data_IF_706451453705
#
_entry.id   IF_706451453705
#
_cell.length_a   1.000
_cell.length_b   1.000
_cell.length_c   1.000
_cell.angle_alpha   90.00
_cell.angle_beta   90.00
_cell.angle_gamma   90.00
#
_symmetry.space_group_name_H-M   'P 1'
#
loop_
_entity.id
_entity.type
_entity.pdbx_description
1 polymer ?
#
# COMPACT_ATOMS: atom_id res chain seq x y z
N UNK A 1 -11.50 3.71 -9.09
CA UNK A 1 -10.07 2.87 -8.75
C UNK A 1 -10.14 1.94 -8.31
N UNK A 2 -9.31 0.67 -8.85
CA UNK A 2 -9.97 -0.59 -8.79
C UNK A 2 -8.94 -1.44 -7.14
N UNK A 3 -9.49 -2.41 -7.05
CA UNK A 3 -8.91 -3.18 -5.34
C UNK A 3 -9.39 -4.48 -5.78
N UNK A 4 -8.68 -4.90 -4.99
CA UNK A 4 -8.40 -6.93 -5.07
C UNK A 4 -8.09 -6.60 -3.04
N UNK A 5 -8.87 -8.01 -3.05
CA UNK A 5 -9.30 -8.61 -1.81
C UNK A 5 -7.67 -9.31 -1.34
N UNK A 6 -6.82 -8.81 -0.16
CA UNK A 6 -6.19 -9.50 0.30
C UNK A 6 -6.17 -11.24 0.45
N UNK A 7 -7.50 -11.58 1.30
CA UNK A 7 -8.36 -12.69 1.53
C UNK A 7 -8.16 -13.14 0.37
N UNK A 8 -8.72 -12.97 -1.11
CA UNK A 8 -9.12 -13.85 -1.77
C UNK A 8 -7.69 -13.87 -2.80
N UNK A 9 -6.61 -13.02 -3.01
CA UNK A 9 -5.66 -13.31 -3.30
C UNK A 9 -4.77 -14.50 -2.68
N UNK A 10 -5.02 -14.67 -0.72
CA UNK A 10 -4.48 -15.93 -0.61
C UNK A 10 -5.55 -16.78 -0.53
N UNK A 11 -6.48 -16.88 -0.60
CA UNK A 11 -7.43 -18.06 -0.85
C UNK A 11 -6.70 -18.77 -2.41
N UNK A 12 -6.64 -17.44 -3.23
CA UNK A 12 -5.73 -18.54 -4.80
C UNK A 12 -4.87 -19.20 -4.31
N UNK A 13 -3.91 -18.91 -3.39
CA UNK A 13 -2.84 -19.92 -3.29
C UNK A 13 -2.84 -20.95 -2.66
N UNK A 14 -3.40 -22.35 -3.18
CA UNK A 14 -3.77 -22.89 -2.52
C UNK A 14 -2.92 -24.59 -3.24
N UNK A 15 -1.65 -24.44 -3.44
CA UNK A 15 -1.01 -24.82 -3.75
C UNK A 15 0.67 -25.08 -2.59
N UNK A 16 1.19 -25.88 -2.73
CA UNK A 16 2.87 -25.51 -1.81
C UNK A 16 3.19 -24.24 -2.85
N UNK A 17 3.57 -24.81 -3.98
CA UNK A 17 4.41 -23.42 -5.18
C UNK A 17 2.98 -22.98 -6.15
N UNK A 18 3.10 -21.46 -5.68
CA UNK A 18 1.84 -21.05 -6.01
C UNK A 18 2.42 -19.72 -7.55
N UNK A 19 2.10 -20.70 -8.28
CA UNK A 19 2.93 -19.44 -9.42
C UNK A 19 1.94 -18.56 -10.60
N UNK A 20 2.99 -17.42 -10.83
CA UNK A 20 2.13 -16.18 -10.75
C UNK A 20 1.41 -16.40 -12.14
N UNK A 21 1.44 -17.06 -13.02
CA UNK A 21 0.56 -17.70 -14.34
C UNK A 21 -1.00 -18.27 -13.59
N UNK A 22 -0.85 -19.07 -12.91
CA UNK A 22 -1.83 -19.69 -12.36
C UNK A 22 -2.86 -19.17 -11.28
N UNK A 23 -1.93 -18.27 -10.50
CA UNK A 23 -2.52 -17.60 -9.80
C UNK A 23 -3.46 -16.27 -10.67
N UNK A 24 -2.82 -15.84 -11.34
CA UNK A 24 -3.67 -14.62 -12.41
C UNK A 24 -4.52 -15.22 -13.23
N UNK A 25 -4.92 -16.99 -13.60
CA UNK A 25 -6.39 -17.35 -14.03
C UNK A 25 -6.90 -17.54 -12.87
N UNK A 26 -6.29 -18.19 -11.42
CA UNK A 26 -7.61 -18.41 -10.51
C UNK A 26 -7.84 -17.42 -10.00
N UNK A 27 -7.23 -16.48 -9.72
CA UNK A 27 -7.73 -15.07 -8.64
C UNK A 27 -8.40 -13.98 -9.64
N UNK A 28 -9.85 -14.15 -9.27
CA UNK A 28 -10.96 -13.64 -10.07
C UNK A 28 -11.31 -12.16 -9.83
N UNK A 29 -12.16 -11.41 -9.82
CA UNK A 29 -13.13 -10.52 -9.40
C UNK A 29 -14.31 -10.90 -9.09
N UNK A 30 -15.30 -10.02 -7.99
CA UNK A 30 -16.26 -10.29 -7.49
C UNK A 30 -17.37 -10.73 -8.30
N UNK A 31 -16.81 -10.46 -10.07
CA UNK A 31 -18.07 -10.76 -11.19
C UNK A 31 -17.19 -12.13 -11.94
N UNK A 32 -16.33 -12.23 -11.43
CA UNK A 32 -15.62 -13.57 -12.24
C UNK A 32 -14.52 -13.34 -13.24
N UNK A 33 -14.14 -12.27 -13.35
CA UNK A 33 -13.70 -12.10 -14.34
C UNK A 33 -11.74 -11.94 -14.21
N UNK A 34 -11.68 -12.14 -14.79
CA UNK A 34 -9.94 -11.71 -14.88
C UNK A 34 -9.35 -10.33 -14.69
N UNK A 35 -8.40 -10.23 -13.52
CA UNK A 35 -7.56 -8.97 -13.60
C UNK A 35 -7.13 -8.64 -14.40
N UNK A 36 -6.18 -7.79 -14.96
CA UNK A 36 -5.18 -7.69 -15.82
C UNK A 36 -3.85 -8.53 -15.38
N UNK A 37 -2.39 -8.92 -15.89
CA UNK A 37 -1.61 -10.00 -15.19
C UNK A 37 -0.91 -8.91 -14.81
N UNK A 38 -0.75 -7.46 -15.06
CA UNK A 38 -0.05 -6.15 -14.10
C UNK A 38 -0.58 -6.75 -12.90
N UNK A 39 -1.55 -6.27 -12.96
CA UNK A 39 -2.28 -6.46 -11.58
C UNK A 39 -2.09 -6.89 -10.43
N UNK A 40 -2.20 -8.53 -11.04
CA UNK A 40 -1.73 -9.30 -10.10
C UNK A 40 -0.82 -9.20 -10.22
N UNK A 41 0.75 -9.41 -10.62
CA UNK A 41 2.01 -8.74 -10.82
C UNK A 41 2.30 -8.16 -9.26
N UNK A 42 1.71 -6.89 -9.46
CA UNK A 42 1.93 -5.93 -8.64
C UNK A 42 1.64 -6.23 -6.98
N UNK A 43 0.03 -6.41 -7.33
CA UNK A 43 -0.42 -7.23 -6.06
C UNK A 43 0.42 -8.40 -5.21
N UNK A 44 0.77 -9.18 -5.90
CA UNK A 44 1.39 -10.08 -4.87
C UNK A 44 3.21 -9.47 -4.86
N UNK A 45 3.69 -8.53 -5.20
CA UNK A 45 4.89 -7.69 -4.65
C UNK A 45 4.62 -7.14 -3.38
N UNK A 46 3.24 -6.20 -3.62
CA UNK A 46 2.56 -5.87 -2.21
C UNK A 46 2.25 -6.85 -1.19
N UNK A 47 1.56 -7.85 -1.59
CA UNK A 47 1.25 -8.81 -0.56
C UNK A 47 2.89 -9.63 0.37
N UNK A 48 4.40 -9.78 -0.65
CA UNK A 48 5.55 -10.02 0.04
C UNK A 48 6.03 -8.74 0.61
N UNK A 49 5.71 -7.46 0.11
CA UNK A 49 6.22 -6.61 1.29
C UNK A 49 5.58 -6.58 2.44
N UNK A 50 3.99 -7.10 2.17
CA UNK A 50 3.38 -6.99 3.76
C UNK A 50 3.79 -8.08 4.38
N UNK A 51 4.82 -9.27 4.09
CA UNK A 51 4.81 -10.48 4.67
C UNK A 51 4.19 -11.76 4.81
N UNK A 52 2.76 -11.38 4.06
CA UNK A 52 2.17 -12.91 3.81
C UNK A 52 2.85 -13.62 2.97
N UNK A 53 3.45 -13.43 2.31
CA UNK A 53 3.98 -14.35 1.41
C UNK A 53 5.51 -14.08 0.70
N UNK A 54 6.32 -15.24 0.77
CA UNK A 54 7.39 -15.19 0.28
C UNK A 54 7.59 -15.61 -1.32
N UNK A 55 8.39 -14.43 -2.20
CA UNK A 55 8.96 -15.12 -3.40
C UNK A 55 10.06 -15.64 -3.81
N UNK A 56 9.45 -17.05 -4.21
CA UNK A 56 11.05 -18.00 -4.57
C UNK A 56 11.36 -17.99 -6.30
N UNK A 57 12.39 -17.37 -6.68
CA UNK A 57 13.06 -17.22 -8.15
C UNK A 57 13.53 -18.30 -8.36
N UNK A 58 12.99 -19.65 -9.32
CA UNK A 58 13.79 -20.61 -10.09
C UNK A 58 14.66 -20.06 -10.84
N UNK A 59 13.98 -19.26 -11.76
CA UNK A 59 14.60 -18.80 -12.90
C UNK A 59 13.73 -17.26 -13.50
N UNK A 60 14.21 -16.57 -15.07
CA UNK A 60 13.84 -15.65 -14.99
C UNK A 60 12.39 -15.44 -15.40
N UNK A 61 11.56 -16.61 -15.95
CA UNK A 61 10.02 -17.14 -16.08
C UNK A 61 9.41 -18.06 -15.12
N UNK A 62 10.32 -18.32 -14.31
CA UNK A 62 9.58 -19.20 -13.50
C UNK A 62 9.87 -18.48 -11.56
N UNK A 63 8.93 -17.89 -11.59
CA UNK A 63 8.71 -17.27 -10.16
C UNK A 63 7.17 -18.00 -9.65
N UNK A 64 7.76 -18.60 -8.31
CA UNK A 64 6.22 -19.11 -7.26
C UNK A 64 6.06 -18.33 -6.30
N UNK A 65 5.32 -18.61 -5.42
CA UNK A 65 4.87 -17.56 -4.26
C UNK A 65 4.64 -19.35 -3.08
N UNK A 66 5.19 -18.77 -1.82
CA UNK A 66 4.57 -19.34 -0.87
C UNK A 66 3.87 -18.86 0.43
N UNK A 67 3.04 -19.32 1.02
CA UNK A 67 2.33 -18.03 2.32
C UNK A 67 3.42 -18.18 3.09
N UNK A 68 3.58 -16.93 3.65
CA UNK A 68 4.47 -16.64 5.00
C UNK A 68 3.25 -17.02 6.34
N UNK A 69 3.49 -17.95 7.55
CA UNK A 69 3.12 -18.41 8.67
C UNK A 69 4.28 -17.49 9.73
N UNK A 70 3.85 -16.64 10.48
CA UNK A 70 4.45 -15.90 11.33
C UNK A 70 4.51 -17.32 12.82
N UNK A 71 5.29 -17.35 13.41
CA UNK A 71 5.88 -18.27 14.05
C UNK A 71 5.23 -17.92 15.37
N UNK A 72 5.37 -17.03 16.02
CA UNK A 72 4.47 -15.88 16.73
C UNK A 72 3.74 -14.70 16.86
N UNK A 73 3.45 -13.97 17.53
CA UNK A 73 2.64 -12.73 17.30
C UNK A 73 3.49 -12.10 17.33
N UNK A 74 4.41 -11.83 18.11
CA UNK A 74 5.23 -11.05 18.42
C UNK A 74 6.35 -10.19 17.38
N UNK A 75 6.63 -11.63 16.66
CA UNK A 75 7.65 -11.45 14.93
C UNK A 75 6.88 -10.30 14.15
N UNK A 76 5.20 -11.19 14.28
CA UNK A 76 4.53 -10.04 13.08
C UNK A 76 3.75 -9.06 13.80
N UNK A 77 4.07 -8.38 15.14
CA UNK A 77 4.01 -7.41 15.56
C UNK A 77 5.09 -6.24 14.66
N UNK A 78 6.83 -7.24 15.07
CA UNK A 78 7.65 -6.44 14.98
C UNK A 78 7.93 -6.19 13.72
N UNK A 79 7.35 -6.97 12.89
CA UNK A 79 7.42 -6.38 11.68
C UNK A 79 6.76 -5.53 11.19
N UNK A 80 5.11 -5.22 11.97
CA UNK A 80 4.46 -4.35 11.27
C UNK A 80 5.11 -2.60 11.62
N UNK A 81 5.82 -2.98 13.00
CA UNK A 81 5.99 -1.53 14.09
C UNK A 81 7.34 -1.07 12.47
N UNK A 82 7.86 -2.29 12.65
CA UNK A 82 9.50 -1.82 11.32
C UNK A 82 9.16 -1.21 9.93
N UNK A 83 7.87 -1.85 9.87
CA UNK A 83 7.94 -1.15 7.99
C UNK A 83 6.89 0.27 8.50
N UNK A 84 6.25 -0.17 9.49
CA UNK A 84 5.02 1.49 9.92
C UNK A 84 6.70 2.54 9.91
N UNK A 85 7.65 2.39 11.07
CA UNK A 85 8.65 3.29 11.28
C UNK A 85 9.43 3.83 9.93
N UNK A 86 9.96 2.93 9.30
CA UNK A 86 10.29 2.65 7.83
C UNK A 86 9.80 3.99 7.07
N UNK A 87 8.59 3.53 6.51
CA UNK A 87 7.74 4.51 5.64
C UNK A 87 7.12 5.82 6.58
N UNK A 88 7.22 6.19 7.53
CA UNK A 88 7.13 7.53 8.11
C UNK A 88 8.25 7.97 8.56
N UNK A 89 9.63 7.61 8.76
CA UNK A 89 10.68 8.71 8.74
C UNK A 89 11.10 9.10 7.14
N UNK A 90 10.59 7.91 6.11
CA UNK A 90 10.84 8.60 4.38
C UNK A 90 9.81 9.59 4.34
N UNK A 91 8.28 9.56 4.75
CA UNK A 91 7.66 10.41 4.89
C UNK A 91 8.14 12.24 5.45
N UNK A 92 8.78 12.04 6.69
CA UNK A 92 9.05 13.13 7.38
C UNK A 92 10.21 13.52 6.76
N UNK A 93 11.16 12.41 5.66
CA UNK A 93 12.41 13.22 5.53
C UNK A 93 11.97 14.23 3.76
N UNK A 94 10.81 13.12 3.16
CA UNK A 94 10.27 14.11 2.08
C UNK A 94 9.79 14.80 1.98
N UNK A 95 8.41 15.18 3.29
CA UNK A 95 8.22 16.45 3.68
C UNK A 95 8.86 17.37 3.42
N UNK A 96 9.58 17.73 4.63
CA UNK A 96 11.13 18.70 4.54
C UNK A 96 11.36 19.17 3.07
N UNK A 97 11.58 17.89 2.47
CA UNK A 97 12.23 17.94 0.98
C UNK A 97 11.15 19.33 -0.56
N UNK A 98 9.89 19.19 0.24
CA UNK A 98 8.53 18.92 -0.67
C UNK A 98 8.22 20.77 0.03
N UNK A 99 8.44 21.18 1.55
CA UNK A 99 7.65 22.05 2.29
C UNK A 99 7.55 23.55 1.43
N UNK A 100 9.01 23.99 1.21
CA UNK A 100 9.16 24.94 0.30
C UNK A 100 9.13 25.31 -1.30
N UNK A 101 8.80 23.48 -1.81
CA UNK A 101 9.00 23.34 -3.36
C UNK A 101 7.42 23.57 -3.98
N UNK A 102 7.72 23.94 -5.07
CA UNK A 102 6.52 23.85 -5.91
C UNK A 102 6.34 22.47 -6.28
N UNK A 103 4.95 21.90 -6.43
CA UNK A 103 4.88 20.66 -6.88
C UNK A 103 4.45 20.32 -8.21
N UNK A 104 3.54 21.39 -8.71
CA UNK A 104 3.27 21.06 -9.76
C UNK A 104 3.52 22.56 -10.46
N UNK A 105 3.46 22.41 -12.02
CA UNK A 105 4.49 23.74 -12.78
C UNK A 105 3.06 24.15 -12.83
N UNK A 106 1.89 23.53 -13.71
CA UNK A 106 0.50 23.83 -13.78
C UNK A 106 -0.19 22.62 -13.78
N UNK A 107 -1.66 23.64 -13.39
CA UNK A 107 -2.71 22.72 -13.12
C UNK A 107 -3.84 23.44 -14.18
N UNK A 108 -4.18 22.24 -15.15
CA UNK A 108 -5.18 23.37 -15.99
C UNK A 108 -6.63 22.79 -14.99
N UNK A 109 -7.11 23.76 -16.34
CA UNK A 109 -8.97 24.04 -15.53
C UNK A 109 -9.41 22.10 -15.22
N UNK A 110 -9.16 21.31 -15.98
CA UNK A 110 -9.04 20.23 -15.42
C UNK A 110 -8.37 19.86 -14.64
N UNK A 111 -8.69 19.36 -13.31
CA UNK A 111 -7.68 18.94 -12.38
C UNK A 111 -6.99 17.99 -12.36
N UNK A 112 -7.60 16.74 -13.56
CA UNK A 112 -7.32 15.77 -14.02
C UNK A 112 -5.74 15.86 -14.90
N UNK A 113 -5.31 17.08 -15.14
CA UNK A 113 -4.17 17.44 -15.99
C UNK A 113 -3.68 18.52 -15.29
N UNK A 114 -2.71 18.00 -14.92
CA UNK A 114 -1.02 18.60 -14.33
C UNK A 114 0.07 18.40 -14.53
N UNK A 115 1.05 19.33 -14.54
CA UNK A 115 2.51 18.88 -14.84
C UNK A 115 2.96 18.86 -13.35
N UNK A 116 3.78 17.60 -12.96
CA UNK A 116 4.63 17.84 -12.01
C UNK A 116 5.96 18.99 -11.95
N UNK A 117 6.49 19.15 -11.16
CA UNK A 117 7.81 20.28 -11.35
C UNK A 117 9.17 19.23 -11.75
N UNK A 118 9.98 19.37 -12.28
CA UNK A 118 10.68 18.34 -12.09
C UNK A 118 11.85 17.88 -11.24
N UNK A 119 12.04 19.54 -10.28
CA UNK A 119 12.46 19.40 -9.31
C UNK A 119 11.90 18.57 -7.71
N UNK A 120 10.45 18.86 -8.44
CA UNK A 120 9.97 17.97 -7.17
C UNK A 120 9.43 16.50 -7.29
N UNK A 121 9.48 16.23 -8.73
CA UNK A 121 8.92 15.12 -9.08
C UNK A 121 9.05 13.69 -8.34
N UNK A 122 10.54 13.84 -7.87
CA UNK A 122 11.66 12.43 -7.35
C UNK A 122 10.99 12.63 -5.97
N UNK A 123 10.77 13.46 -5.32
CA UNK A 123 9.84 13.59 -3.89
C UNK A 123 8.82 13.36 -3.23
N UNK A 124 8.41 13.56 -4.66
CA UNK A 124 6.77 13.08 -4.63
C UNK A 124 5.82 12.41 -4.82
N UNK A 125 6.99 11.36 -5.74
CA UNK A 125 6.90 10.15 -6.42
C UNK A 125 7.20 9.18 -4.96
N UNK A 126 8.01 9.58 -4.13
CA UNK A 126 8.98 8.92 -2.88
C UNK A 126 7.63 8.95 -1.86
N UNK A 127 7.37 10.27 -1.41
CA UNK A 127 6.26 10.81 -0.51
C UNK A 127 4.91 9.54 -1.35
N UNK A 128 4.59 9.46 -2.28
CA UNK A 128 3.52 8.90 -2.57
C UNK A 128 3.38 7.38 -2.53
N UNK A 129 4.69 6.27 -2.85
CA UNK A 129 4.90 4.96 -2.41
C UNK A 129 4.93 4.71 -0.89
N UNK A 130 5.64 5.86 -0.44
CA UNK A 130 5.63 5.72 1.28
C UNK A 130 4.39 5.95 1.80
N UNK A 131 3.17 6.80 1.63
CA UNK A 131 1.73 6.74 1.71
C UNK A 131 1.28 5.86 1.48
N UNK A 132 1.28 5.44 0.30
CA UNK A 132 0.69 4.37 -0.31
C UNK A 132 1.28 2.38 0.11
N UNK A 133 2.32 2.90 1.03
CA UNK A 133 2.97 1.35 1.70
C UNK A 133 2.59 1.33 3.01
N UNK A 134 2.09 2.57 4.05
CA UNK A 134 1.37 3.16 5.02
C UNK A 134 -0.05 2.92 4.82
N UNK A 135 -0.92 2.89 4.20
CA UNK A 135 -1.88 2.87 3.35
C UNK A 135 -2.49 1.33 3.41
N UNK A 136 -1.82 0.53 2.27
CA UNK A 136 -1.29 -0.90 2.30
C UNK A 136 -1.31 -1.55 3.50
N UNK A 137 -0.38 -1.20 4.29
CA UNK A 137 -0.06 -1.76 5.92
C UNK A 137 -1.24 -1.88 6.82
N UNK A 138 -1.90 -0.65 6.47
CA UNK A 138 -3.17 -0.68 7.47
C UNK A 138 -4.23 -1.06 7.25
N UNK A 139 -4.45 -1.12 6.05
CA UNK A 139 -5.53 -2.05 5.36
C UNK A 139 -5.18 -3.56 5.63
N UNK A 140 -4.03 -3.90 5.56
CA UNK A 140 -3.36 -5.37 6.08
C UNK A 140 -3.63 -5.42 7.61
N UNK A 141 -2.85 -5.35 8.50
CA UNK A 141 -3.27 -4.99 9.94
C UNK A 141 -4.88 -5.12 10.38
N UNK A 142 -5.56 -4.25 9.81
CA UNK A 142 -7.18 -4.17 10.25
C UNK A 142 -7.31 -6.02 9.66
N UNK A 143 -7.25 -6.17 8.82
CA UNK A 143 -7.64 -7.88 7.97
C UNK A 143 -7.50 -8.58 9.08
N UNK A 144 -5.68 -8.39 9.94
CA UNK A 144 -5.44 -9.30 10.39
C UNK A 144 -6.23 -9.58 11.83
N UNK A 145 -5.87 -8.12 12.47
CA UNK A 145 -6.43 -8.00 13.50
C UNK A 145 -8.16 -8.60 13.79
N UNK A 146 -9.01 -8.38 12.73
CA UNK A 146 -10.60 -8.62 12.47
C UNK A 146 -10.32 -10.61 12.60
N UNK A 147 -9.42 -10.73 11.80
CA UNK A 147 -9.37 -12.33 11.78
C UNK A 147 -8.73 -13.40 12.69
N UNK A 148 -7.80 -12.95 13.58
CA UNK A 148 -7.02 -13.39 14.71
C UNK A 148 -7.90 -13.79 15.68
N UNK A 149 -7.63 -15.04 16.16
CA UNK A 149 -8.34 -15.48 17.54
C UNK A 149 -7.35 -14.73 18.90
N UNK A 150 -6.53 -14.48 18.35
CA UNK A 150 -5.39 -14.13 19.74
C UNK A 150 -5.87 -12.76 20.46
N UNK A 151 -6.37 -12.07 21.65
CA UNK A 151 -6.63 -10.78 22.00
C UNK A 151 -5.29 -9.92 22.28
N UNK A 152 -4.10 -10.35 22.48
CA UNK A 152 -3.04 -9.59 22.66
C UNK A 152 -2.75 -9.08 21.22
N UNK A 153 -2.65 -10.10 20.13
CA UNK A 153 -2.69 -9.85 19.06
C UNK A 153 -3.10 -8.67 18.58
N UNK A 154 -4.83 -8.82 18.55
CA UNK A 154 -5.67 -8.05 18.32
C UNK A 154 -5.20 -6.15 18.86
N UNK A 155 -5.30 -5.96 19.90
CA UNK A 155 -4.57 -4.78 20.66
C UNK A 155 -3.64 -4.61 20.03
N UNK A 156 -2.73 -4.90 20.27
CA UNK A 156 -1.52 -4.38 19.88
C UNK A 156 -1.64 -4.02 18.55
N UNK A 157 -2.57 -4.51 17.41
CA UNK A 157 -2.81 -4.18 15.92
C UNK A 157 -3.45 -3.04 15.68
N UNK A 158 -4.30 -2.93 16.62
CA UNK A 158 -5.22 -1.97 17.01
C UNK A 158 -4.16 -0.50 17.20
N UNK A 159 -3.42 -0.51 17.95
CA UNK A 159 -2.23 0.31 17.91
C UNK A 159 -1.80 0.78 17.00
N UNK A 160 -1.22 -0.45 16.41
CA UNK A 160 -0.41 0.48 15.17
C UNK A 160 -1.22 0.68 14.21
N UNK A 161 -2.38 0.11 13.74
CA UNK A 161 -3.12 1.00 13.01
C UNK A 161 -3.76 2.69 12.95
N UNK A 162 -4.37 2.53 14.29
CA UNK A 162 -4.42 4.12 14.77
C UNK A 162 -2.91 5.35 14.56
N UNK A 163 -1.95 4.19 14.59
CA UNK A 163 -0.86 5.30 14.61
C UNK A 163 -0.60 5.80 12.74
N UNK A 164 -1.28 4.17 11.96
CA UNK A 164 -1.06 4.34 10.69
C UNK A 164 -1.60 5.63 10.14
N UNK A 165 -3.11 5.30 10.68
CA UNK A 165 -4.45 6.53 10.00
C UNK A 165 -3.65 7.82 10.69
N UNK A 166 -3.45 7.95 11.71
CA UNK A 166 -2.85 9.70 12.17
C UNK A 166 -1.33 9.95 10.75
N UNK A 167 -0.88 9.37 11.07
CA UNK A 167 0.39 9.40 10.28
C UNK A 167 -0.12 9.87 8.84
N UNK A 168 -0.85 8.77 8.05
CA UNK A 168 -1.59 9.12 6.77
C UNK A 168 -2.29 10.91 6.65
N UNK A 169 -2.91 11.18 8.20
CA UNK A 169 -4.00 12.00 7.97
C UNK A 169 -2.95 13.29 8.07
N UNK A 170 -1.88 13.47 9.16
CA UNK A 170 -0.85 14.36 9.25
C UNK A 170 -0.06 14.72 8.05
N UNK A 171 0.06 13.93 7.22
CA UNK A 171 1.15 13.74 6.02
C UNK A 171 -0.04 14.20 5.02
N UNK A 172 -1.25 13.87 5.08
CA UNK A 172 -1.89 15.00 3.94
C UNK A 172 -2.23 15.91 4.02
N UNK A 173 -2.30 16.63 5.43
CA UNK A 173 -2.38 17.72 5.73
C UNK A 173 -1.13 19.08 5.88
N UNK A 174 0.00 18.44 5.87
CA UNK A 174 1.00 18.93 5.98
C UNK A 174 1.32 18.88 4.49
N UNK A 175 1.02 18.64 3.57
CA UNK A 175 1.50 18.83 2.18
C UNK A 175 0.68 19.30 1.58
N UNK A 176 -0.70 19.63 1.98
CA UNK A 176 -1.90 20.56 1.37
C UNK A 176 -1.32 22.03 2.13
N UNK A 177 -1.00 21.82 3.28
CA UNK A 177 -1.16 23.05 3.95
C UNK A 177 -0.35 24.30 3.67
N UNK A 178 -0.64 25.94 3.48
CA UNK A 178 -0.67 26.89 2.48
C UNK A 178 -0.62 26.64 1.10
N UNK A 179 -1.06 25.91 0.15
CA UNK A 179 -1.01 25.61 -0.93
C UNK A 179 -2.54 26.21 -2.02
N UNK A 180 -2.58 26.42 -2.95
CA UNK A 180 -3.85 27.51 -3.90
C UNK A 180 -4.68 26.16 -3.98
N UNK A 181 -5.99 26.34 -3.80
CA UNK A 181 -7.10 25.29 -3.75
C UNK A 181 -7.28 24.30 -4.85
N UNK A 182 -7.03 24.56 -6.31
CA UNK A 182 -6.66 23.41 -6.89
C UNK A 182 -6.01 22.68 -6.85
N UNK A 183 -4.27 23.05 -6.16
CA UNK A 183 -3.05 22.20 -5.76
C UNK A 183 -3.56 21.11 -4.63
N UNK A 184 -4.54 22.10 -3.73
CA UNK A 184 -5.39 21.08 -2.25
C UNK A 184 -5.87 20.06 -3.04
N UNK A 185 -6.68 20.18 -4.41
CA UNK A 185 -7.55 19.24 -4.67
C UNK A 185 -7.12 18.16 -5.41
N UNK A 186 -5.92 18.28 -6.03
CA UNK A 186 -5.16 17.33 -6.54
C UNK A 186 -4.53 16.48 -6.07
N UNK A 187 -3.89 17.28 -4.68
CA UNK A 187 -2.96 16.52 -3.82
C UNK A 187 -4.06 16.01 -3.35
N UNK A 188 -5.13 16.30 -2.48
CA UNK A 188 -6.04 15.13 -1.74
C UNK A 188 -6.43 14.30 -2.66
N UNK A 189 -6.97 13.85 -3.87
CA UNK A 189 -6.99 12.96 -4.78
C UNK A 189 -6.11 11.81 -4.95
N UNK A 190 -5.01 12.83 -5.19
CA UNK A 190 -3.85 11.63 -5.43
C UNK A 190 -4.02 10.96 -3.94
N UNK A 191 -3.66 11.16 -2.72
CA UNK A 191 -3.50 10.99 -1.60
C UNK A 191 -4.50 9.46 -1.59
N UNK A 192 -5.95 10.58 -1.49
CA UNK A 192 -7.11 9.28 -1.25
C UNK A 192 -7.30 8.24 -2.30
N UNK A 193 -6.44 8.27 -3.34
CA UNK A 193 -6.71 7.33 -4.44
C UNK A 193 -5.67 6.16 -3.87
N UNK A 194 -5.07 6.55 -2.99
CA UNK A 194 -3.93 5.54 -2.83
C UNK A 194 -4.26 4.69 -1.22
N UNK A 195 -5.14 5.19 -0.63
CA UNK A 195 -6.18 4.31 0.46
C UNK A 195 -6.81 3.40 -0.16
N UNK A 196 -6.84 2.11 0.41
CA UNK A 196 -7.73 0.70 -0.20
C UNK A 196 -8.39 0.58 0.73
N UNK A 197 -9.66 -0.24 0.54
CA UNK A 197 -10.45 -1.11 1.71
C UNK A 197 -10.24 -1.07 2.33
N UNK A 198 -10.34 -1.46 3.81
CA UNK A 198 -10.20 -2.45 4.83
C UNK A 198 -10.18 -4.00 4.07
N UNK A 199 -8.56 -4.39 3.96
CA UNK A 199 -8.82 -5.88 3.77
C UNK A 199 -8.21 -5.74 2.71
N UNK A 200 -8.15 -4.83 1.64
CA UNK A 200 -7.84 -4.59 0.19
C UNK A 200 -6.43 -4.52 -0.30
N UNK A 201 -6.00 -3.97 -1.13
CA UNK A 201 -4.61 -3.46 -2.25
C UNK A 201 -5.61 -2.81 -3.27
N UNK A 202 -5.14 -1.73 -3.12
CA UNK A 202 -4.87 -0.49 -4.44
C UNK A 202 -4.18 -1.41 -5.63
N UNK A 203 -5.28 -1.46 -6.97
CA UNK A 203 -4.66 -1.77 -8.16
C UNK A 203 -3.90 -0.92 -9.05
#
# INVERSE_FOLDING_TARGET
MKEISIESLLKSMNQENNYEDDLWKTCLDEKGKRYRRKEITNSLRKLERLGFIKRTKISSTDIHYNKLSYSNSDDFVGFVNDFMFTNESKIKEVLKKLEYKKIFVDISKDLNSFKVAPQSKENFDKLLDAFSNLADLGSAVQLVSKTSKDEGLKRNLKKCHSEIIETLEQTSEKIIKERKSNEMIVLQRRFAGRVPKPGFLKL
#
